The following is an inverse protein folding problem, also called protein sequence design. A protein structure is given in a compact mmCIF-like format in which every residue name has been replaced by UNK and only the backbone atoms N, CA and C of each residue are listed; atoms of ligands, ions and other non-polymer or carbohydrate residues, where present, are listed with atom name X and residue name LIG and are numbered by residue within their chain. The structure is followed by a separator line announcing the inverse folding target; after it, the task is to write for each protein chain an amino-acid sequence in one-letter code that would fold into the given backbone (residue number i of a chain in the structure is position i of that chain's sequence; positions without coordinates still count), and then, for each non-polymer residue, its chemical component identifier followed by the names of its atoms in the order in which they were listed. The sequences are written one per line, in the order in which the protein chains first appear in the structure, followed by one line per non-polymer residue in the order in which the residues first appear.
data_IF_902216604120
#
_entry.id   IF_902216604120
#
_cell.length_a   1.000
_cell.length_b   1.000
_cell.length_c   1.000
_cell.angle_alpha   90.00
_cell.angle_beta   90.00
_cell.angle_gamma   90.00
#
_symmetry.space_group_name_H-M   'P 1'
#
loop_
_entity.id
_entity.type
_entity.pdbx_description
1 polymer ?
#
# COMPACT_ATOMS: atom_id res chain seq x y z
N UNK A 1 2.17 23.06 -6.66
CA UNK A 1 1.50 22.55 -5.87
C UNK A 1 -0.54 22.40 -5.59
N UNK A 2 -0.63 21.47 -5.11
CA UNK A 2 -2.38 21.21 -5.46
C UNK A 2 -2.39 21.94 -3.97
N UNK A 3 -3.86 23.01 -4.44
CA UNK A 3 -4.22 23.70 -3.27
C UNK A 3 -5.67 23.43 -3.18
N UNK A 4 -6.21 23.10 -1.84
CA UNK A 4 -7.80 22.58 -2.32
C UNK A 4 -8.43 23.42 -1.21
N UNK A 5 -9.11 24.27 -1.70
CA UNK A 5 -10.20 25.37 -1.24
C UNK A 5 -11.38 24.90 -0.53
N UNK A 6 -11.58 24.12 -0.59
CA UNK A 6 -12.84 23.04 0.07
C UNK A 6 -12.27 22.52 1.11
N UNK A 7 -10.75 22.78 1.73
CA UNK A 7 -10.56 22.38 2.75
C UNK A 7 -10.97 22.98 4.41
N UNK A 8 -11.29 24.22 4.15
CA UNK A 8 -11.89 25.07 5.27
C UNK A 8 -13.10 25.10 5.57
N UNK A 9 -13.70 24.50 4.71
CA UNK A 9 -15.00 24.56 5.61
C UNK A 9 -16.00 22.78 5.62
N UNK A 10 -16.25 22.62 4.73
CA UNK A 10 -17.14 21.02 4.73
C UNK A 10 -16.33 20.37 4.73
N UNK A 11 -15.27 20.12 4.53
CA UNK A 11 -13.86 19.27 5.01
C UNK A 11 -14.13 18.72 6.21
N UNK A 12 -13.74 17.46 6.29
CA UNK A 12 -14.08 17.00 7.68
C UNK A 12 -12.07 17.40 8.32
N UNK A 13 -11.77 17.34 9.27
CA UNK A 13 -10.03 17.89 9.96
C UNK A 13 -10.06 16.32 9.53
N UNK A 14 -10.22 15.46 9.78
CA UNK A 14 -9.56 14.87 9.41
C UNK A 14 -8.42 14.55 8.25
N UNK A 15 -9.24 15.14 7.01
CA UNK A 15 -8.64 14.98 6.07
C UNK A 15 -7.21 16.23 5.93
N UNK A 16 -7.61 17.12 6.43
CA UNK A 16 -6.88 18.30 6.88
C UNK A 16 -5.17 17.82 7.53
N UNK A 17 -5.68 17.15 8.54
CA UNK A 17 -4.71 16.26 9.24
C UNK A 17 -3.26 15.67 8.92
N UNK A 18 -3.90 14.67 7.74
CA UNK A 18 -3.59 13.80 6.93
C UNK A 18 -2.46 14.35 5.71
N UNK A 19 -3.25 15.29 4.70
CA UNK A 19 -3.02 15.71 3.90
C UNK A 19 -2.08 16.78 4.61
N UNK A 20 -2.42 17.25 5.53
CA UNK A 20 -0.90 18.53 5.51
C UNK A 20 0.02 18.01 6.51
N UNK A 21 0.46 16.63 6.55
CA UNK A 21 1.28 15.95 7.46
C UNK A 21 2.69 16.53 6.39
N UNK A 22 3.86 16.55 6.84
CA UNK A 22 5.16 17.27 5.96
C UNK A 22 5.38 15.85 5.47
N UNK A 23 6.54 16.13 4.69
CA UNK A 23 7.02 14.71 4.34
C UNK A 23 8.69 14.90 5.05
N UNK A 24 9.08 13.73 5.54
CA UNK A 24 10.21 13.39 6.67
C UNK A 24 11.48 14.47 5.68
N UNK A 25 12.34 15.34 6.41
CA UNK A 25 13.44 15.90 5.68
C UNK A 25 14.35 14.58 4.66
N UNK A 26 14.71 13.54 5.24
CA UNK A 26 15.33 12.45 4.73
C UNK A 26 14.12 11.35 4.15
N UNK A 27 13.52 11.20 3.21
CA UNK A 27 12.91 10.47 2.40
C UNK A 27 13.71 8.58 2.69
N UNK A 28 13.37 8.05 3.85
CA UNK A 28 13.74 6.57 3.50
C UNK A 28 12.82 5.48 3.23
N UNK A 29 12.64 5.46 2.36
CA UNK A 29 11.99 4.13 1.79
C UNK A 29 11.86 3.02 3.10
N UNK A 30 12.61 2.24 3.63
CA UNK A 30 12.46 1.74 4.70
C UNK A 30 11.55 2.43 5.99
N UNK A 31 11.15 3.78 5.95
CA UNK A 31 10.11 3.85 6.83
C UNK A 31 8.94 4.43 6.46
N UNK A 32 8.44 4.00 4.91
CA UNK A 32 7.46 4.45 4.03
C UNK A 32 6.26 4.16 4.87
N UNK A 33 6.49 2.97 5.04
CA UNK A 33 4.79 2.27 5.55
C UNK A 33 5.09 1.69 7.49
N UNK A 34 4.17 1.96 7.30
CA UNK A 34 4.15 1.76 9.31
C UNK A 34 2.62 1.38 9.43
N UNK A 35 2.78 0.80 10.61
CA UNK A 35 1.08 0.49 11.38
C UNK A 35 0.28 -0.38 10.90
N UNK A 36 1.24 -1.61 10.82
CA UNK A 36 0.80 -2.65 9.85
C UNK A 36 -0.47 -3.76 10.80
N UNK A 37 -1.35 -3.88 9.78
CA UNK A 37 -2.20 -5.05 10.75
C UNK A 37 -2.61 -5.66 9.68
N UNK A 38 -2.69 -7.07 10.24
CA UNK A 38 -3.02 -8.37 9.25
C UNK A 38 -4.61 -8.03 9.02
N UNK A 39 -5.08 -8.26 7.60
CA UNK A 39 -6.74 -8.12 6.90
C UNK A 39 -6.74 -9.29 6.89
N UNK A 40 -6.11 -10.61 5.85
CA UNK A 40 -6.44 -11.46 5.56
C UNK A 40 -5.33 -12.58 5.49
N UNK A 41 -5.37 -13.57 4.74
CA UNK A 41 -4.53 -14.51 4.88
C UNK A 41 -5.21 -15.29 3.16
N UNK A 42 -4.16 -15.61 2.13
CA UNK A 42 -4.63 -16.35 1.77
C UNK A 42 -3.66 -17.44 1.59
N UNK A 43 -3.82 -18.44 0.54
CA UNK A 43 -3.32 -19.80 0.74
C UNK A 43 -1.52 -19.35 0.70
N UNK A 44 -1.10 -18.59 -0.02
CA UNK A 44 0.46 -17.96 -0.01
C UNK A 44 0.86 -16.44 0.53
N UNK A 45 -0.15 -16.25 0.67
CA UNK A 45 -0.48 -14.38 0.86
C UNK A 45 -0.73 -14.06 1.65
N UNK A 46 -0.18 -12.51 2.23
CA UNK A 46 -0.16 -12.05 3.77
C UNK A 46 -0.53 -10.60 3.39
N UNK A 47 -2.09 -10.35 3.31
CA UNK A 47 -2.55 -9.04 3.20
C UNK A 47 -2.72 -8.06 4.33
N UNK A 48 -2.59 -7.13 4.55
CA UNK A 48 -2.09 -6.16 5.48
C UNK A 48 -2.47 -4.39 5.27
N UNK A 49 -3.46 -3.90 6.28
CA UNK A 49 -3.22 -2.42 6.11
C UNK A 49 -2.34 -2.10 6.59
N UNK A 50 -1.83 -1.25 6.44
CA UNK A 50 -0.43 -0.04 6.76
C UNK A 50 -1.21 1.49 6.17
N UNK A 51 0.08 2.05 7.14
CA UNK A 51 -0.30 3.59 6.84
C UNK A 51 1.14 3.75 5.38
N UNK A 52 0.81 4.33 4.25
CA UNK A 52 1.75 4.96 3.66
C UNK A 52 1.85 6.50 4.17
N UNK A 53 2.94 6.87 5.09
CA UNK A 53 3.31 7.94 5.64
C UNK A 53 3.83 9.29 4.43
N UNK A 54 4.63 8.83 3.36
CA UNK A 54 4.81 9.56 2.45
C UNK A 54 3.24 10.03 1.70
N UNK A 55 2.26 9.30 1.31
CA UNK A 55 1.32 9.99 0.69
C UNK A 55 0.17 10.30 2.05
N UNK A 56 0.66 9.89 3.18
CA UNK A 56 -0.58 10.17 3.85
C UNK A 56 -1.86 9.19 4.10
N UNK A 57 -2.27 8.30 3.69
CA UNK A 57 -3.26 7.35 3.52
C UNK A 57 -2.99 6.09 4.16
N UNK A 58 -3.97 5.26 4.20
CA UNK A 58 -4.26 3.51 4.32
C UNK A 58 -4.27 2.75 3.10
N UNK A 59 -3.04 1.77 3.06
CA UNK A 59 -3.12 1.34 1.86
C UNK A 59 -3.08 -0.57 2.63
N UNK A 60 -3.84 -1.01 0.89
CA UNK A 60 -3.61 -2.80 1.67
C UNK A 60 -2.02 -3.41 0.80
N UNK A 61 -1.24 -3.62 1.76
CA UNK A 61 0.08 -4.32 1.56
C UNK A 61 -0.05 -5.74 1.70
N UNK A 62 0.50 -6.24 0.09
CA UNK A 62 0.10 -7.33 -0.14
C UNK A 62 2.07 -8.32 -0.47
N UNK A 63 2.14 -9.10 0.65
CA UNK A 63 3.33 -10.12 0.30
C UNK A 63 3.11 -11.23 0.89
N UNK A 64 4.24 -12.30 0.51
CA UNK A 64 4.07 -13.63 0.98
C UNK A 64 3.98 -14.10 2.61
N UNK A 65 3.87 -15.20 2.77
CA UNK A 65 3.71 -15.82 4.42
C UNK A 65 5.07 -15.95 3.95
N UNK A 66 5.53 -15.99 5.28
CA UNK A 66 7.21 -16.65 5.88
C UNK A 66 7.71 -17.76 4.99
N UNK A 67 6.66 -18.68 5.37
CA UNK A 67 7.13 -19.88 4.44
C UNK A 67 7.73 -20.06 3.37
N UNK A 68 7.01 -18.70 2.26
CA UNK A 68 7.14 -18.66 0.62
C UNK A 68 7.94 -17.61 0.79
N UNK A 69 8.54 -16.90 1.41
CA UNK A 69 9.43 -15.71 0.96
C UNK A 69 10.54 -16.21 0.19
N UNK A 70 10.93 -17.11 0.29
CA UNK A 70 12.25 -17.76 -0.40
C UNK A 70 11.89 -18.32 -1.71
N UNK A 71 10.71 -18.23 -1.65
CA UNK A 71 10.73 -19.36 -2.87
C UNK A 71 10.72 -18.54 -4.80
N UNK A 72 11.64 -18.97 -5.32
CA UNK A 72 11.32 -17.82 -6.61
C UNK A 72 9.97 -17.92 -7.40
N UNK A 73 9.35 -18.87 -7.39
CA UNK A 73 8.34 -18.99 -7.99
C UNK A 73 6.79 -18.13 -7.32
N UNK A 74 7.04 -18.48 -6.21
CA UNK A 74 5.92 -17.46 -5.48
C UNK A 74 6.48 -16.13 -5.84
N UNK A 75 7.50 -15.67 -5.67
CA UNK A 75 8.09 -13.86 -5.87
C UNK A 75 7.54 -14.15 -6.94
N UNK A 76 8.15 -14.93 -8.18
CA UNK A 76 7.73 -14.60 -9.28
C UNK A 76 6.09 -14.50 -9.83
N UNK A 77 5.38 -15.11 -9.16
CA UNK A 77 3.76 -14.91 -9.40
C UNK A 77 3.41 -13.95 -8.44
N UNK A 78 3.33 -13.07 -7.28
CA UNK A 78 3.67 -12.61 -7.02
C UNK A 78 3.93 -11.03 -7.72
N UNK A 79 5.17 -10.98 -8.52
CA UNK A 79 5.53 -9.70 -9.18
C UNK A 79 4.44 -9.74 -10.48
N UNK A 80 4.52 -10.84 -10.66
CA UNK A 80 3.50 -10.80 -12.14
C UNK A 80 2.02 -10.40 -11.74
N UNK A 81 1.43 -10.85 -10.49
CA UNK A 81 0.19 -10.27 -10.22
C UNK A 81 0.05 -8.62 -10.12
N UNK A 82 0.82 -8.20 -9.49
CA UNK A 82 1.42 -7.11 -9.64
C UNK A 82 1.16 -6.15 -10.59
N UNK A 83 2.23 -6.67 -11.47
CA UNK A 83 2.27 -5.68 -12.95
C UNK A 83 1.14 -5.71 -13.93
N UNK A 84 0.12 -7.18 -13.48
CA UNK A 84 -0.83 -7.36 -14.01
C UNK A 84 -1.59 -6.52 -13.92
N UNK A 85 -2.41 -6.49 -12.44
CA UNK A 85 -3.09 -5.79 -11.50
C UNK A 85 -2.91 -4.18 -11.67
N UNK A 86 -1.42 -3.67 -11.77
CA UNK A 86 -1.23 -2.54 -12.41
C UNK A 86 -1.52 -1.86 -13.58
N UNK A 87 -1.67 -2.95 -15.10
CA UNK A 87 -1.99 -2.37 -16.28
C UNK A 87 -3.31 -2.73 -16.61
N UNK A 88 -4.07 -3.09 -15.72
CA UNK A 88 -5.18 -3.21 -16.22
C UNK A 88 -6.13 -1.80 -15.49
N UNK A 89 -6.91 -1.29 -16.39
CA UNK A 89 -7.44 -0.21 -16.15
C UNK A 89 -8.86 -0.55 -16.35
N UNK A 90 -9.47 -1.69 -15.28
CA UNK A 90 -10.74 -2.02 -15.45
C UNK A 90 -11.81 -1.33 -14.12
N UNK A 91 -12.62 -0.96 -14.17
CA UNK A 91 -13.39 -0.44 -12.97
C UNK A 91 -13.46 -1.24 -11.93
N UNK A 92 -13.84 -2.71 -12.02
CA UNK A 92 -13.45 -3.85 -11.08
C UNK A 92 -12.35 -4.08 -10.83
N UNK A 93 -11.05 -3.35 -11.21
CA UNK A 93 -9.94 -3.93 -10.70
C UNK A 93 -9.16 -3.27 -9.49
N UNK A 94 -8.66 -3.26 -8.63
CA UNK A 94 -7.88 -2.26 -7.73
C UNK A 94 -6.60 -2.19 -7.96
N UNK A 95 -5.97 -0.62 -8.79
CA UNK A 95 -4.80 -0.66 -9.20
C UNK A 95 -3.64 -0.41 -8.38
N UNK A 96 -2.75 -1.35 -8.52
CA UNK A 96 -1.52 -1.20 -7.81
C UNK A 96 -0.69 -0.26 -7.50
N UNK A 97 -0.63 0.59 -6.81
CA UNK A 97 0.29 1.84 -5.99
C UNK A 97 1.90 1.75 -6.22
N UNK A 98 1.96 0.56 -6.20
CA UNK A 98 3.60 0.85 -6.15
C UNK A 98 3.99 -1.00 -5.88
N UNK A 99 5.08 -1.60 -6.52
CA UNK A 99 5.86 -2.76 -6.45
C UNK A 99 7.21 -2.14 -5.78
N UNK A 100 7.56 -3.09 -4.81
CA UNK A 100 9.30 -2.58 -3.80
C UNK A 100 9.35 -3.95 -3.44
N UNK A 101 10.78 -4.13 -2.16
CA UNK A 101 11.08 -4.50 -1.81
C UNK A 101 11.30 -4.03 -0.42
N UNK A 102 11.20 -4.84 0.62
CA UNK A 102 11.08 -4.66 1.87
C UNK A 102 12.56 -4.49 2.28
N UNK A 103 13.26 -4.32 3.65
CA UNK A 103 14.39 -3.64 3.97
C UNK A 103 14.66 -5.52 4.67
N UNK A 104 14.46 -6.62 3.90
CA UNK A 104 14.80 -7.36 3.84
C UNK A 104 15.13 -8.17 2.70
N UNK A 105 14.63 -7.74 1.11
CA UNK A 105 14.32 -8.04 0.25
C UNK A 105 13.09 -8.55 -0.64
N UNK A 106 12.55 -8.68 0.22
CA UNK A 106 10.84 -9.30 0.00
C UNK A 106 10.18 -8.60 -0.43
N UNK A 107 9.62 -9.09 -2.13
CA UNK A 107 8.95 -8.46 -2.72
C UNK A 107 7.49 -8.18 -1.91
N UNK A 108 6.67 -6.64 -2.01
CA UNK A 108 5.31 -6.53 -2.01
C UNK A 108 4.64 -5.44 -2.83
N UNK A 109 3.64 -5.44 -2.81
CA UNK A 109 3.18 -4.39 -3.04
C UNK A 109 1.95 -3.94 -2.69
N UNK A 110 1.58 -2.77 -3.26
CA UNK A 110 0.34 -1.90 -2.10
C UNK A 110 -0.62 -1.58 -3.30
N UNK A 111 -2.07 -1.75 -2.58
CA UNK A 111 -2.99 -0.99 -3.47
C UNK A 111 -3.79 -0.47 -2.43
N UNK A 112 -5.19 0.03 -3.24
CA UNK A 112 -6.31 0.50 -2.64
C UNK A 112 -6.73 -0.26 -1.74
N UNK A 113 -6.86 0.75 -0.24
CA UNK A 113 -7.86 -0.13 0.68
C UNK A 113 -9.12 0.33 0.67
N UNK A 114 -9.68 -0.98 0.76
CA UNK A 114 -11.44 -0.80 0.77
C UNK A 114 -12.25 -0.75 1.66
N UNK A 115 -13.15 -0.26 2.15
CA UNK A 115 -13.54 -0.52 3.10
C UNK A 115 -14.35 -1.43 3.41
N UNK A 116 -14.87 -2.03 4.82
CA UNK A 116 -15.17 -3.32 4.17
C UNK A 116 -14.62 -4.92 3.87
N UNK A 117 -13.50 -4.90 3.24
CA UNK A 117 -12.96 -5.75 2.98
C UNK A 117 -12.43 -6.42 4.01
N UNK A 118 -12.46 -8.16 3.80
CA UNK A 118 -12.43 -9.20 4.76
C UNK A 118 -11.73 -10.12 4.38
#
# INVERSE_FOLDING_TARGET
MLHFPQRNNATPQLYADETDAPLPETLNPKLRYAYFSTIATGGKSLIQSCRDLYLGRSVCYKTLKPEFQKDPTENLRLLREARISAMLQHPNTMPTYEIGRDNRGHYFFTMKLVHGYT
#
